data_IF_003490623813
#
_entry.id   IF_003490623813
#
_cell.length_a   1.000
_cell.length_b   1.000
_cell.length_c   1.000
_cell.angle_alpha   90.00
_cell.angle_beta   90.00
_cell.angle_gamma   90.00
#
_symmetry.space_group_name_H-M   'P 1'
#
loop_
_entity.id
_entity.type
_entity.pdbx_description
1 polymer ?
#
# COMPACT_ATOMS: atom_id res chain seq x y z
N UNK A 1 25.37 -22.93 -9.89
CA UNK A 1 24.99 -21.82 -9.86
C UNK A 1 23.96 -21.73 -10.57
N UNK A 2 22.35 -22.51 -10.15
CA UNK A 2 21.67 -22.66 -10.77
C UNK A 2 20.60 -22.45 -11.12
N UNK A 3 20.44 -21.97 -12.82
CA UNK A 3 19.20 -21.37 -13.50
C UNK A 3 18.26 -20.75 -12.34
N UNK A 4 17.62 -19.86 -11.63
CA UNK A 4 17.04 -18.98 -11.28
C UNK A 4 16.62 -18.02 -12.27
N UNK A 5 15.40 -18.57 -13.00
CA UNK A 5 14.65 -17.16 -13.55
C UNK A 5 15.12 -15.87 -13.62
N UNK A 6 15.31 -14.92 -14.46
CA UNK A 6 15.91 -13.69 -14.52
C UNK A 6 14.66 -12.78 -13.77
N UNK A 7 13.03 -13.28 -13.68
CA UNK A 7 12.36 -12.38 -12.70
C UNK A 7 12.24 -13.07 -11.72
N UNK A 8 12.51 -13.96 -11.08
CA UNK A 8 12.95 -14.29 -9.83
C UNK A 8 14.29 -14.03 -8.94
N UNK A 9 15.10 -13.95 -9.51
CA UNK A 9 16.57 -12.81 -8.80
C UNK A 9 16.28 -10.68 -8.95
N UNK A 10 15.49 -10.67 -10.23
CA UNK A 10 14.54 -9.42 -9.89
C UNK A 10 13.97 -8.81 -9.02
N UNK A 11 12.77 -9.87 -8.56
CA UNK A 11 12.03 -10.37 -7.58
C UNK A 11 12.60 -10.16 -6.31
N UNK A 12 13.80 -10.88 -6.18
CA UNK A 12 14.29 -11.21 -4.50
C UNK A 12 15.55 -9.59 -4.68
N UNK A 13 15.75 -9.08 -5.25
CA UNK A 13 16.82 -7.84 -5.45
C UNK A 13 16.03 -6.65 -5.00
N UNK A 14 14.78 -6.48 -5.68
CA UNK A 14 13.67 -5.82 -4.84
C UNK A 14 13.38 -5.93 -3.63
N UNK A 15 12.80 -7.36 -3.11
CA UNK A 15 12.97 -7.40 -1.59
C UNK A 15 13.83 -7.02 -0.63
N UNK A 16 15.32 -7.54 -0.81
CA UNK A 16 16.58 -6.47 -0.47
C UNK A 16 16.49 -5.52 -0.54
N UNK A 17 16.26 -4.86 -1.63
CA UNK A 17 16.24 -3.40 -1.31
C UNK A 17 14.97 -2.40 0.19
N UNK A 18 14.13 -3.36 -0.43
CA UNK A 18 12.76 -2.56 0.99
C UNK A 18 13.05 -3.12 2.26
N UNK A 19 13.71 -4.31 2.43
CA UNK A 19 14.07 -4.75 3.39
C UNK A 19 15.39 -4.13 4.62
N UNK A 20 16.06 -3.36 3.77
CA UNK A 20 17.22 -3.13 3.86
C UNK A 20 17.19 -1.23 3.79
N UNK A 21 15.63 -0.52 4.32
CA UNK A 21 15.21 0.72 4.04
C UNK A 21 15.26 1.10 5.30
N UNK A 22 15.73 2.64 5.57
CA UNK A 22 15.98 3.04 6.83
C UNK A 22 14.51 3.21 7.60
N UNK A 23 14.34 3.01 8.51
CA UNK A 23 12.56 3.26 9.13
C UNK A 23 12.04 4.46 9.02
N UNK A 24 12.92 5.53 8.94
CA UNK A 24 12.15 6.90 8.28
C UNK A 24 11.50 6.41 6.96
N UNK A 25 12.34 6.18 5.97
CA UNK A 25 12.03 6.48 4.79
C UNK A 25 10.37 5.14 4.81
N UNK A 26 10.83 3.78 5.52
CA UNK A 26 9.65 3.04 5.29
C UNK A 26 8.58 3.28 5.99
N UNK A 27 8.32 4.27 7.32
CA UNK A 27 7.65 4.71 7.78
C UNK A 27 6.66 5.89 7.11
N UNK A 28 7.39 6.87 6.13
CA UNK A 28 6.96 7.86 5.83
C UNK A 28 6.16 7.51 4.35
N UNK A 29 6.98 5.93 3.46
CA UNK A 29 6.35 5.99 2.19
C UNK A 29 5.13 5.22 3.17
N UNK A 30 5.36 4.11 3.93
CA UNK A 30 4.01 3.39 3.99
C UNK A 30 2.92 4.30 5.13
N UNK A 31 3.13 5.94 5.23
CA UNK A 31 2.01 6.19 5.46
C UNK A 31 1.66 6.76 4.30
N UNK A 32 2.38 7.38 3.03
CA UNK A 32 2.07 7.78 2.02
C UNK A 32 1.02 7.19 0.96
N UNK A 33 2.01 5.45 1.18
CA UNK A 33 0.91 4.59 0.60
C UNK A 33 -0.48 4.44 1.06
N UNK A 34 -0.73 4.17 2.87
CA UNK A 34 -1.88 4.60 3.26
C UNK A 34 -2.96 5.40 3.20
N UNK A 35 -2.75 7.01 2.68
CA UNK A 35 -3.45 7.83 2.75
C UNK A 35 -3.98 7.67 1.06
N UNK A 36 -3.18 7.25 0.34
CA UNK A 36 -3.67 6.81 -1.59
C UNK A 36 -4.65 6.01 -1.06
N UNK A 37 -4.15 4.64 -0.68
CA UNK A 37 -5.50 4.10 -0.39
C UNK A 37 -6.92 4.41 0.09
N UNK A 38 -6.51 5.14 1.02
CA UNK A 38 -7.93 5.44 1.95
C UNK A 38 -8.61 6.99 0.76
N UNK A 39 -8.11 7.53 -0.07
CA UNK A 39 -8.25 8.21 -1.18
C UNK A 39 -9.10 7.78 -2.17
N UNK A 40 -8.50 6.78 -2.66
CA UNK A 40 -9.03 5.41 -3.55
C UNK A 40 -10.69 4.67 -3.34
N UNK A 41 -10.49 4.61 -1.86
CA UNK A 41 -11.58 3.59 -1.18
C UNK A 41 -12.70 4.96 -0.78
N UNK A 42 -12.26 6.17 -0.57
CA UNK A 42 -13.46 7.15 -0.27
C UNK A 42 -13.90 7.17 -1.70
N UNK A 43 -13.22 7.87 -2.64
CA UNK A 43 -13.56 7.81 -4.06
C UNK A 43 -14.54 6.82 -4.69
N UNK A 44 -14.11 5.80 -4.63
CA UNK A 44 -15.16 4.46 -4.91
C UNK A 44 -16.08 4.40 -4.00
N UNK A 45 -16.59 4.22 -2.96
CA UNK A 45 -17.53 4.48 -1.96
C UNK A 45 -18.56 5.49 -2.42
N UNK A 46 -18.06 6.87 -2.76
CA UNK A 46 -18.60 8.17 -3.04
C UNK A 46 -19.46 8.08 -4.64
N UNK A 47 -18.44 6.99 -5.01
CA UNK A 47 -19.11 6.63 -6.63
C UNK A 47 -19.84 5.47 -6.75
N UNK A 48 -19.67 4.60 -5.69
CA UNK A 48 -20.63 3.41 -5.65
C UNK A 48 -22.22 3.66 -5.06
N UNK A 49 -22.19 4.85 -4.17
CA UNK A 49 -23.47 5.24 -3.58
C UNK A 49 -24.42 6.42 -4.73
N UNK A 50 -23.82 6.41 -5.76
CA UNK A 50 -24.15 7.63 -7.16
C UNK A 50 -24.50 6.89 -8.32
N UNK A 51 -24.58 5.64 -8.09
CA UNK A 51 -25.16 4.60 -9.24
C UNK A 51 -26.61 3.65 -8.44
N UNK A 52 -26.88 2.93 -9.14
CA UNK A 52 -27.95 1.57 -8.85
C UNK A 52 -27.13 1.00 -8.53
N UNK A 53 -28.21 0.15 -6.83
CA UNK A 53 -27.45 -0.46 -6.30
C UNK A 53 -27.14 -1.61 -6.93
N UNK A 54 -27.57 -2.20 -8.38
CA UNK A 54 -26.95 -3.44 -9.29
C UNK A 54 -25.58 -3.39 -9.57
N UNK A 55 -24.97 -1.94 -10.02
CA UNK A 55 -24.02 -1.48 -10.20
C UNK A 55 -23.00 -0.75 -9.49
N UNK A 56 -23.38 -0.54 -8.66
CA UNK A 56 -22.74 -0.15 -7.33
C UNK A 56 -21.46 -0.88 -6.62
N UNK A 57 -21.25 -1.78 -6.51
CA UNK A 57 -20.17 -2.90 -6.61
C UNK A 57 -19.09 -2.92 -7.68
N UNK A 58 -19.68 -3.12 -8.50
CA UNK A 58 -18.90 -3.05 -10.05
C UNK A 58 -18.09 -1.54 -10.01
N UNK A 59 -18.67 -0.57 -9.79
CA UNK A 59 -18.37 0.92 -9.93
C UNK A 59 -17.63 1.23 -8.94
N UNK A 60 -17.64 0.32 -7.21
CA UNK A 60 -16.47 0.71 -6.54
C UNK A 60 -15.02 -0.06 -6.73
N UNK A 61 -15.35 -1.06 -7.47
CA UNK A 61 -14.27 -2.16 -7.82
C UNK A 61 -13.54 -1.85 -8.97
N UNK A 62 -13.91 -0.89 -10.31
CA UNK A 62 -13.55 -0.16 -11.05
C UNK A 62 -12.46 0.95 -10.75
N UNK A 63 -13.08 1.94 -9.35
CA UNK A 63 -12.87 2.77 -8.97
C UNK A 63 -11.67 3.04 -8.12
N UNK A 64 -11.70 1.76 -7.31
CA UNK A 64 -10.89 1.39 -6.36
C UNK A 64 -9.28 1.60 -6.90
N UNK A 65 -8.91 0.49 -8.13
CA UNK A 65 -7.55 0.86 -8.21
C UNK A 65 -7.14 2.59 -8.33
N UNK A 66 -7.59 3.39 -8.77
CA UNK A 66 -7.01 4.94 -8.93
C UNK A 66 -6.18 5.30 -7.33
N UNK A 67 -6.72 4.58 -6.44
CA UNK A 67 -5.93 4.52 -5.30
C UNK A 67 -4.21 4.04 -5.27
N UNK A 68 -3.90 2.25 -5.99
CA UNK A 68 -3.10 1.90 -6.25
C UNK A 68 -2.27 2.41 -7.47
N UNK A 69 -3.01 3.17 -8.29
CA UNK A 69 -2.30 4.00 -9.31
C UNK A 69 -1.38 5.08 -8.68
N UNK A 70 -2.15 5.79 -7.77
CA UNK A 70 -1.19 7.01 -7.14
C UNK A 70 -0.30 6.96 -5.94
N UNK A 71 -0.35 5.25 -5.76
CA UNK A 71 0.77 5.17 -5.33
C UNK A 71 2.03 4.62 -6.22
N UNK A 72 2.19 4.41 -7.07
CA UNK A 72 2.97 4.03 -8.00
C UNK A 72 3.62 5.24 -8.92
N UNK A 73 2.24 6.22 -9.02
CA UNK A 73 3.47 7.87 -9.53
C UNK A 73 3.95 8.40 -8.71
N UNK A 74 3.75 8.65 -7.53
CA UNK A 74 4.36 8.99 -6.39
C UNK A 74 6.37 8.51 -6.28
N UNK A 75 6.20 7.33 -7.41
CA UNK A 75 7.79 7.22 -6.95
C UNK A 75 7.76 5.67 -5.85
N UNK A 76 6.46 5.01 -5.76
CA UNK A 76 6.35 3.38 -5.30
C UNK A 76 6.54 3.93 -3.79
N UNK A 77 5.48 3.65 -2.82
CA UNK A 77 5.21 3.44 -1.32
C UNK A 77 5.11 1.96 -0.69
N UNK A 78 5.98 2.25 0.42
CA UNK A 78 5.56 0.56 1.12
C UNK A 78 4.63 0.29 1.61
N UNK A 79 3.54 -0.15 0.54
CA UNK A 79 2.15 -0.95 0.59
C UNK A 79 2.25 -1.97 1.53
N UNK A 80 2.21 -2.66 2.71
CA UNK A 80 2.59 -3.55 3.13
C UNK A 80 1.85 -5.07 2.29
N UNK A 81 1.01 -4.97 1.66
CA UNK A 81 0.40 -6.14 0.73
C UNK A 81 1.12 -6.11 -0.50
N UNK A 82 2.14 -5.20 -0.81
CA UNK A 82 3.02 -5.82 -1.73
C UNK A 82 4.37 -6.10 -1.59
N UNK A 83 4.76 -5.38 -0.36
CA UNK A 83 5.56 -5.81 0.66
C UNK A 83 5.77 -7.68 0.76
N UNK A 84 4.15 -8.27 1.52
CA UNK A 84 4.24 -9.73 1.46
C UNK A 84 4.49 -11.07 0.37
N UNK A 85 4.29 -9.92 -1.04
CA UNK A 85 4.74 -10.54 -2.33
C UNK A 85 6.24 -10.63 -2.37
N UNK A 86 6.49 -9.40 -2.19
CA UNK A 86 8.54 -9.24 -2.78
C UNK A 86 9.21 -9.55 -1.60
N UNK A 87 8.94 -9.40 -0.42
CA UNK A 87 9.84 -9.53 0.94
C UNK A 87 10.57 -10.95 1.25
N UNK A 88 9.27 -12.05 1.01
CA UNK A 88 9.67 -13.39 1.25
C UNK A 88 10.37 -13.57 0.28
N UNK A 89 10.16 -13.65 -1.21
CA UNK A 89 11.45 -13.94 -2.41
C UNK A 89 12.62 -13.75 -1.76
N UNK A 90 12.96 -12.30 -1.12
CA UNK A 90 14.33 -12.00 -0.64
C UNK A 90 15.05 -12.98 0.09
N UNK A 91 14.26 -13.50 1.31
CA UNK A 91 14.26 -14.49 2.74
C UNK A 91 14.35 -15.88 1.90
N UNK A 92 13.71 -16.12 1.03
CA UNK A 92 14.03 -17.73 0.80
C UNK A 92 15.25 -17.81 -0.63
N UNK A 93 15.67 -16.50 -1.15
CA UNK A 93 16.71 -16.33 -1.85
C UNK A 93 18.01 -16.17 -0.86
N UNK A 94 17.71 -16.03 0.35
CA UNK A 94 19.14 -15.38 1.37
C UNK A 94 19.61 -14.52 1.05
N UNK A 95 18.84 -13.70 0.69
CA UNK A 95 19.51 -12.13 0.67
C UNK A 95 18.93 -10.81 1.68
N UNK A 96 17.86 -11.66 2.40
CA UNK A 96 17.54 -10.87 3.59
C UNK A 96 17.59 -11.97 4.88
N UNK A 97 17.75 -11.29 6.17
CA UNK A 97 16.79 -12.10 7.39
C UNK A 97 15.48 -11.88 7.31
N UNK A 98 14.75 -13.25 7.97
CA UNK A 98 13.79 -13.06 8.43
C UNK A 98 13.29 -12.11 9.52
N UNK A 99 14.28 -11.38 10.30
CA UNK A 99 14.17 -10.30 11.47
C UNK A 99 13.57 -9.27 10.61
N UNK A 100 14.40 -8.99 9.49
CA UNK A 100 14.54 -7.33 8.80
C UNK A 100 12.81 -7.81 7.83
N UNK A 101 12.76 -8.64 7.65
CA UNK A 101 11.43 -9.08 6.96
C UNK A 101 9.84 -8.83 7.32
N UNK A 102 10.25 -9.05 9.13
CA UNK A 102 8.88 -8.79 10.00
C UNK A 102 9.15 -7.38 10.11
N UNK A 103 10.24 -6.67 10.49
CA UNK A 103 10.29 -5.77 10.48
C UNK A 103 9.79 -4.86 9.61
N UNK A 104 9.99 -5.25 8.17
CA UNK A 104 9.48 -4.32 7.71
C UNK A 104 7.94 -4.62 7.10
N UNK A 105 7.51 -5.74 7.70
CA UNK A 105 6.32 -5.44 7.58
C UNK A 105 5.48 -4.63 8.57
N UNK A 106 6.23 -4.91 9.71
CA UNK A 106 5.25 -4.10 10.88
C UNK A 106 5.45 -2.26 11.04
N UNK A 107 6.53 -1.95 10.50
CA UNK A 107 6.45 -0.72 9.71
C UNK A 107 5.41 0.05 8.80
N UNK A 108 5.48 -1.05 7.65
CA UNK A 108 4.47 -1.00 6.33
C UNK A 108 3.40 -0.69 7.27
N UNK A 109 2.76 -1.76 7.55
CA UNK A 109 1.42 -1.55 8.36
C UNK A 109 1.16 -0.87 9.19
N UNK A 110 2.25 -0.20 10.18
CA UNK A 110 2.04 0.84 11.17
C UNK A 110 1.91 1.96 10.21
N UNK A 111 2.77 2.21 8.93
CA UNK A 111 2.61 3.42 8.41
C UNK A 111 1.42 3.39 7.16
N UNK A 112 0.87 2.57 6.87
CA UNK A 112 -0.64 2.40 6.22
C UNK A 112 -1.76 2.04 6.90
N UNK A 113 -1.69 2.35 8.26
CA UNK A 113 -2.86 2.33 8.87
C UNK A 113 -2.79 3.65 9.48
N UNK A 114 -1.62 4.67 10.41
CA UNK A 114 -1.54 5.88 10.16
C UNK A 114 -1.98 6.45 9.14
N UNK A 115 -1.53 6.78 7.66
CA UNK A 115 -2.00 7.09 7.04
C UNK A 115 -3.34 6.91 6.15
N UNK A 116 -4.26 5.75 6.95
CA UNK A 116 -5.45 5.61 6.56
C UNK A 116 -5.96 6.65 7.60
N UNK A 117 -5.87 6.31 9.01
CA UNK A 117 -6.92 6.89 9.72
C UNK A 117 -6.62 8.49 9.78
N UNK A 118 -5.00 8.75 9.23
CA UNK A 118 -5.54 10.58 9.21
C UNK A 118 -6.19 10.99 8.13
N UNK A 119 -6.29 10.42 6.87
CA UNK A 119 -7.36 10.72 5.83
C UNK A 119 -8.67 10.06 6.34
N UNK A 120 -9.28 9.15 6.65
CA UNK A 120 -10.58 9.07 7.39
C UNK A 120 -11.26 10.45 8.48
N UNK A 121 -9.82 10.50 9.07
CA UNK A 121 -10.19 11.88 10.30
C UNK A 121 -10.31 13.15 9.16
N UNK A 122 -9.40 13.55 8.21
CA UNK A 122 -10.32 14.57 7.63
C UNK A 122 -11.07 14.48 6.91
N UNK A 123 -11.52 13.49 6.45
CA UNK A 123 -12.99 13.35 5.64
C UNK A 123 -14.03 13.47 7.00
N UNK A 124 -14.20 12.53 8.18
CA UNK A 124 -14.57 13.05 9.37
C UNK A 124 -15.01 14.11 9.81
N UNK A 125 -13.56 14.90 9.77
CA UNK A 125 -14.12 16.53 10.08
C UNK A 125 -14.52 17.49 9.02
N UNK A 126 -14.32 17.13 7.85
CA UNK A 126 -15.07 17.72 6.40
C UNK A 126 -16.55 17.47 6.39
N UNK A 127 -17.28 16.57 6.88
CA UNK A 127 -18.19 15.73 7.24
C UNK A 127 -19.10 16.77 8.07
N UNK A 128 -18.09 16.74 9.16
CA UNK A 128 -19.30 17.84 10.66
C UNK A 128 -18.97 18.89 10.18
N UNK A 129 -18.13 19.95 9.36
CA UNK A 129 -18.56 21.23 9.09
C UNK A 129 -19.39 21.65 7.71
N UNK A 130 -18.89 20.66 6.61
CA UNK A 130 -19.76 20.64 5.35
C UNK A 130 -20.68 20.53 5.38
N UNK A 131 -21.97 20.26 6.47
CA UNK A 131 -23.15 20.60 6.53
C UNK A 131 -23.99 21.86 7.45
N UNK A 132 -23.10 22.16 7.47
CA UNK A 132 -23.86 23.69 7.96
C UNK A 132 -23.71 24.82 7.25
#
# INVERSE_FOLDING_TARGET
MSCIDPTIDAISSAGQSKTKQSFLVNLLTGWNAGVFIAIGATLATIVSQKVSSEWGGFMFAAVFPIGLIGIIIMGGADLFTGDCMITPMATCTRKSKIGELYRNWFLALGGNLIGSICWAWIIALSLIYGTS
#
